data_IF_589080946135
#
_entry.id   IF_589080946135
#
_cell.length_a   1.000
_cell.length_b   1.000
_cell.length_c   1.000
_cell.angle_alpha   90.00
_cell.angle_beta   90.00
_cell.angle_gamma   90.00
#
_symmetry.space_group_name_H-M   'P 1'
#
loop_
_entity.id
_entity.type
_entity.pdbx_description
1 polymer ?
#
# COMPACT_ATOMS: atom_id res chain seq x y z
N UNK A 1 -20.80 -13.00 -18.42
CA UNK A 1 -20.90 -12.22 -19.05
C UNK A 1 -20.68 -10.75 -18.14
N UNK A 2 -19.61 -10.14 -18.59
CA UNK A 2 -18.66 -9.34 -19.33
C UNK A 2 -17.22 -10.40 -19.93
N UNK A 3 -16.44 -11.21 -20.62
CA UNK A 3 -15.57 -11.23 -20.51
C UNK A 3 -14.66 -10.04 -21.50
N UNK A 4 -14.92 -8.81 -21.11
CA UNK A 4 -14.62 -7.90 -21.95
C UNK A 4 -13.11 -7.12 -21.34
N UNK A 5 -12.27 -7.39 -20.80
CA UNK A 5 -11.20 -7.25 -19.99
C UNK A 5 -10.24 -8.80 -19.75
N UNK A 6 -10.32 -8.96 -21.79
CA UNK A 6 -9.31 -9.96 -21.80
C UNK A 6 -8.21 -9.74 -21.14
N UNK A 7 -8.07 -10.57 -20.10
CA UNK A 7 -7.12 -11.20 -19.15
C UNK A 7 -5.43 -11.55 -20.29
N UNK A 8 -5.58 -12.17 -21.09
CA UNK A 8 -4.32 -12.48 -22.15
C UNK A 8 -3.48 -11.55 -22.22
N UNK A 9 -4.26 -10.11 -22.61
CA UNK A 9 -3.24 -8.84 -22.95
C UNK A 9 -2.69 -8.63 -21.16
N UNK A 10 -3.42 -8.74 -20.24
CA UNK A 10 -2.71 -8.30 -18.89
C UNK A 10 -1.56 -9.23 -18.45
N UNK A 11 -1.86 -10.64 -18.66
CA UNK A 11 -0.94 -11.79 -18.33
C UNK A 11 0.81 -11.51 -18.59
N UNK A 12 0.48 -10.74 -20.17
CA UNK A 12 1.94 -10.43 -21.12
C UNK A 12 2.12 -9.68 -20.08
N UNK A 13 1.28 -8.51 -20.20
CA UNK A 13 1.73 -7.09 -19.40
C UNK A 13 2.52 -7.46 -17.90
N UNK A 14 1.58 -8.63 -16.94
CA UNK A 14 1.90 -8.84 -16.14
C UNK A 14 3.82 -9.36 -16.07
N UNK A 15 4.25 -10.08 -16.88
CA UNK A 15 5.52 -10.18 -16.79
C UNK A 15 6.54 -9.25 -17.42
N UNK A 16 6.19 -8.41 -18.37
CA UNK A 16 7.17 -7.26 -18.60
C UNK A 16 6.88 -6.09 -17.25
N UNK A 17 5.96 -6.05 -16.40
CA UNK A 17 5.61 -5.24 -15.48
C UNK A 17 6.98 -5.81 -14.49
N UNK A 18 6.79 -7.17 -13.98
CA UNK A 18 7.34 -8.58 -13.08
C UNK A 18 9.13 -7.81 -13.16
N UNK A 19 9.39 -7.87 -14.50
CA UNK A 19 11.02 -6.83 -14.88
C UNK A 19 10.82 -6.22 -14.51
N UNK A 20 10.23 -4.83 -14.86
CA UNK A 20 10.25 -3.48 -14.58
C UNK A 20 10.66 -3.13 -12.70
N UNK A 21 9.75 -4.09 -12.24
CA UNK A 21 9.33 -3.89 -11.41
C UNK A 21 10.86 -4.63 -10.43
N UNK A 22 11.47 -5.71 -10.55
CA UNK A 22 12.52 -6.09 -10.36
C UNK A 22 13.72 -5.15 -10.42
N UNK A 23 13.71 -4.88 -12.07
CA UNK A 23 14.70 -3.83 -12.18
C UNK A 23 14.38 -2.63 -11.29
N UNK A 24 13.28 -1.95 -10.51
CA UNK A 24 13.23 -0.59 -9.69
C UNK A 24 13.57 -1.53 -8.50
N UNK A 25 13.32 -2.23 -7.79
CA UNK A 25 13.78 -2.73 -6.19
C UNK A 25 15.12 -3.06 -6.14
N UNK A 26 15.43 -3.50 -7.35
CA UNK A 26 17.35 -4.08 -7.04
C UNK A 26 18.39 -2.53 -7.53
N UNK A 27 17.80 -1.28 -8.22
CA UNK A 27 18.30 -0.67 -8.68
C UNK A 27 17.74 0.71 -7.51
N UNK A 28 16.70 0.82 -6.96
CA UNK A 28 16.86 1.32 -5.38
C UNK A 28 17.49 0.73 -4.14
N UNK A 29 17.94 -0.27 -4.32
CA UNK A 29 18.49 -0.66 -3.18
C UNK A 29 20.01 -0.57 -3.10
N UNK A 30 20.41 -0.38 -4.51
CA UNK A 30 21.66 0.29 -4.77
C UNK A 30 21.88 1.21 -4.58
N UNK A 31 20.64 1.97 -4.83
CA UNK A 31 21.06 3.69 -5.18
C UNK A 31 21.37 4.27 -3.25
N UNK A 32 19.73 2.61 -2.64
CA UNK A 32 20.45 3.05 -0.80
C UNK A 32 21.53 2.92 -0.35
N UNK A 33 21.92 1.83 -0.95
CA UNK A 33 23.15 1.29 -0.56
C UNK A 33 24.67 2.59 -0.83
N UNK A 34 24.68 3.03 -1.81
CA UNK A 34 25.51 3.81 -2.72
C UNK A 34 26.86 3.41 -2.67
N UNK A 35 26.56 2.06 -3.29
CA UNK A 35 27.55 0.88 -3.93
C UNK A 35 28.83 1.44 -4.75
N UNK A 36 28.23 2.28 -5.42
CA UNK A 36 28.65 3.20 -6.34
C UNK A 36 28.92 4.32 -6.57
N UNK A 37 29.62 5.06 -7.04
CA UNK A 37 30.06 6.49 -7.00
C UNK A 37 28.55 6.87 -8.15
N UNK A 38 28.45 6.11 -9.11
CA UNK A 38 27.94 7.03 -10.35
C UNK A 38 26.78 6.21 -10.43
N UNK A 39 25.24 6.56 -10.92
CA UNK A 39 24.23 6.50 -10.93
C UNK A 39 23.96 5.64 -11.79
N UNK A 40 24.79 5.88 -13.19
CA UNK A 40 24.66 4.93 -14.14
C UNK A 40 25.24 3.56 -13.78
N UNK A 41 26.31 3.41 -13.28
CA UNK A 41 26.42 1.87 -12.83
C UNK A 41 26.10 1.27 -11.75
N UNK A 42 24.86 2.22 -11.12
CA UNK A 42 23.76 1.20 -10.65
C UNK A 42 22.76 0.97 -10.78
N UNK A 43 22.00 1.15 -12.29
CA UNK A 43 21.18 1.43 -13.19
C UNK A 43 21.73 -0.24 -14.14
N UNK A 44 23.44 0.17 -14.52
CA UNK A 44 23.62 -0.96 -15.13
C UNK A 44 23.68 -2.53 -14.62
N UNK A 45 24.16 -2.16 -14.00
CA UNK A 45 24.01 -3.29 -12.61
C UNK A 45 22.89 -4.16 -12.43
N UNK A 46 21.68 -3.50 -11.86
CA UNK A 46 20.26 -3.85 -12.05
C UNK A 46 19.94 -3.82 -12.76
N UNK A 47 19.82 -3.96 -14.02
CA UNK A 47 19.35 -4.58 -15.54
C UNK A 47 20.42 -5.78 -15.13
N UNK A 48 21.36 -5.94 -15.09
CA UNK A 48 22.32 -7.16 -15.32
C UNK A 48 21.40 -8.52 -13.98
N UNK A 49 21.20 -7.62 -12.65
CA UNK A 49 20.71 -8.38 -11.86
C UNK A 49 19.33 -9.15 -12.33
N UNK A 50 18.63 -8.29 -12.63
CA UNK A 50 17.32 -8.37 -13.31
C UNK A 50 17.09 -9.50 -14.20
N UNK A 51 17.90 -9.34 -15.42
CA UNK A 51 18.18 -9.98 -16.23
C UNK A 51 18.31 -12.09 -15.85
N UNK A 52 19.28 -11.54 -14.71
CA UNK A 52 20.11 -12.84 -13.79
C UNK A 52 18.63 -13.68 -13.28
N UNK A 53 18.05 -12.86 -12.34
CA UNK A 53 16.75 -12.88 -11.77
C UNK A 53 15.36 -13.18 -12.65
N UNK A 54 15.29 -12.38 -13.97
CA UNK A 54 14.35 -13.05 -14.49
C UNK A 54 13.94 -14.63 -15.30
N UNK A 55 15.61 -14.67 -15.58
CA UNK A 55 15.46 -16.05 -16.44
C UNK A 55 15.75 -16.97 -15.15
N UNK A 56 15.94 -16.88 -13.67
CA UNK A 56 15.83 -17.82 -13.10
C UNK A 56 14.49 -18.47 -12.20
N UNK A 57 13.45 -17.99 -13.05
CA UNK A 57 12.11 -17.85 -12.51
C UNK A 57 11.47 -18.08 -10.68
N UNK A 58 12.53 -17.97 -10.10
CA UNK A 58 12.17 -18.35 -8.92
C UNK A 58 11.76 -16.81 -8.01
N UNK A 59 11.91 -15.71 -8.88
CA UNK A 59 11.70 -14.51 -8.31
C UNK A 59 9.88 -14.14 -8.78
N UNK A 60 9.04 -14.71 -9.43
CA UNK A 60 8.29 -14.83 -10.13
C UNK A 60 7.06 -14.81 -8.67
N UNK A 61 6.89 -16.15 -8.31
CA UNK A 61 6.26 -16.19 -7.25
C UNK A 61 6.38 -15.62 -6.02
N UNK A 62 7.15 -14.52 -5.87
CA UNK A 62 7.27 -13.67 -3.99
C UNK A 62 6.87 -12.45 -4.90
N UNK A 63 7.20 -12.15 -6.36
CA UNK A 63 6.88 -10.71 -6.59
C UNK A 63 4.74 -10.73 -7.82
N UNK A 64 4.60 -12.35 -7.98
CA UNK A 64 2.91 -11.86 -8.54
C UNK A 64 2.50 -11.79 -6.77
N UNK A 65 2.89 -12.33 -5.43
CA UNK A 65 1.95 -11.78 -4.69
C UNK A 65 2.25 -9.97 -4.13
N UNK A 66 3.36 -9.19 -4.94
CA UNK A 66 3.39 -8.08 -4.40
C UNK A 66 2.86 -7.28 -5.79
N UNK A 67 2.69 -7.88 -6.73
CA UNK A 67 2.04 -7.00 -7.73
C UNK A 67 0.82 -6.63 -7.59
N UNK A 68 -0.19 -7.08 -7.01
CA UNK A 68 -1.67 -6.51 -6.60
C UNK A 68 -1.24 -5.37 -5.64
N UNK A 69 -0.44 -5.50 -4.75
CA UNK A 69 -0.10 -4.65 -3.42
C UNK A 69 0.45 -2.71 -4.18
N UNK A 70 1.21 -3.33 -4.89
CA UNK A 70 1.95 -2.32 -5.49
C UNK A 70 1.09 -1.29 -6.54
N UNK A 71 0.68 -1.84 -6.91
CA UNK A 71 -1.12 -1.12 -7.85
C UNK A 71 -1.56 -0.99 -6.90
N UNK A 72 -2.66 -1.42 -5.77
CA UNK A 72 -3.33 -0.73 -5.18
C UNK A 72 -2.45 0.14 -4.04
N UNK A 73 -1.23 0.33 -3.43
CA UNK A 73 -0.53 1.67 -3.12
C UNK A 73 -0.01 2.63 -3.95
N UNK A 74 -0.05 2.66 -5.44
CA UNK A 74 0.25 3.32 -5.89
C UNK A 74 -0.69 4.40 -6.58
N UNK A 75 -1.53 3.58 -7.26
CA UNK A 75 -3.44 4.11 -6.75
C UNK A 75 -3.77 5.27 -5.34
N UNK A 76 -3.82 4.48 -4.23
CA UNK A 76 -3.87 4.85 -2.91
C UNK A 76 -3.06 6.36 -2.88
N UNK A 77 -1.86 6.28 -3.38
CA UNK A 77 -0.63 7.12 -3.23
C UNK A 77 -1.51 8.42 -4.68
N UNK A 78 -1.33 7.97 -5.47
CA UNK A 78 -1.89 8.82 -6.32
C UNK A 78 -3.32 9.49 -5.93
N UNK A 79 -4.48 9.07 -5.44
CA UNK A 79 -5.43 9.65 -4.75
C UNK A 79 -5.31 10.46 -3.54
N UNK A 80 -4.06 10.04 -3.10
CA UNK A 80 -4.09 10.83 -2.14
C UNK A 80 -3.42 12.12 -2.43
N UNK A 81 -2.19 12.49 -3.21
CA UNK A 81 -1.74 13.39 -3.88
C UNK A 81 -2.78 14.54 -4.25
N UNK A 82 -4.04 13.97 -4.79
CA UNK A 82 -5.26 14.78 -5.49
C UNK A 82 -6.09 15.36 -4.23
N UNK A 83 -6.40 14.29 -2.96
CA UNK A 83 -6.57 15.06 -1.84
C UNK A 83 -5.68 16.46 -1.53
N UNK A 84 -4.22 16.01 -1.75
CA UNK A 84 -3.63 17.16 -1.44
C UNK A 84 -3.60 18.54 -1.82
N UNK A 85 -3.60 18.22 -3.50
CA UNK A 85 -4.02 19.15 -4.15
C UNK A 85 -5.38 20.31 -3.96
N UNK A 86 -6.59 19.35 -3.82
CA UNK A 86 -7.91 20.05 -2.77
C UNK A 86 -7.83 20.54 -2.10
N UNK A 87 -6.88 20.26 -0.81
CA UNK A 87 -6.65 21.21 0.25
C UNK A 87 -5.58 22.45 0.15
N UNK A 88 -5.14 22.73 -1.35
CA UNK A 88 -4.22 23.92 -1.86
C UNK A 88 -2.59 23.50 -1.83
N UNK A 89 -2.33 22.44 -1.66
CA UNK A 89 -0.95 21.75 -1.32
C UNK A 89 -0.67 21.61 -2.42
N UNK A 90 0.49 22.41 -3.21
CA UNK A 90 0.95 22.35 -3.95
C UNK A 90 2.01 21.29 -4.39
N UNK A 91 1.61 20.40 -5.40
CA UNK A 91 2.89 18.83 -5.45
C UNK A 91 3.92 19.08 -5.92
N UNK A 92 3.62 19.72 -6.55
CA UNK A 92 5.15 19.83 -7.70
C UNK A 92 6.73 20.19 -6.43
N UNK A 93 6.49 21.71 -5.59
CA UNK A 93 7.05 22.16 -4.49
C UNK A 93 7.39 20.91 -3.24
N UNK A 94 6.32 20.09 -3.45
CA UNK A 94 6.09 19.50 -2.13
C UNK A 94 6.27 17.81 -2.09
N UNK A 95 6.50 17.75 -3.21
CA UNK A 95 6.84 16.22 -3.39
C UNK A 95 8.08 16.09 -4.43
N UNK A 96 8.61 17.15 -4.79
CA UNK A 96 10.17 17.25 -5.57
C UNK A 96 10.73 18.14 -5.66
N UNK A 97 9.84 19.12 -4.42
CA UNK A 97 10.78 20.36 -3.70
C UNK A 97 11.58 19.31 -2.07
N UNK A 98 11.16 18.93 -2.25
CA UNK A 98 12.18 18.13 -0.66
C UNK A 98 12.01 18.86 0.88
N UNK A 99 10.87 19.42 0.67
CA UNK A 99 10.02 19.87 1.63
C UNK A 99 9.90 18.86 3.06
N UNK A 100 10.64 18.19 3.39
CA UNK A 100 10.14 17.30 4.59
C UNK A 100 9.16 17.19 5.49
N UNK A 101 7.67 18.04 4.87
CA UNK A 101 6.96 18.28 6.25
C UNK A 101 6.31 17.39 5.63
N UNK A 102 5.44 16.52 4.66
CA UNK A 102 4.68 16.06 4.41
C UNK A 102 4.92 14.33 3.96
N UNK A 103 6.02 14.28 4.03
CA UNK A 103 6.67 12.50 4.27
C UNK A 103 6.15 11.68 5.77
N UNK A 104 6.15 12.49 6.78
CA UNK A 104 5.42 12.49 8.01
C UNK A 104 4.30 12.18 8.31
N UNK A 105 3.07 12.51 7.07
CA UNK A 105 1.83 12.18 6.96
C UNK A 105 1.48 11.15 6.50
N UNK A 106 2.65 11.04 5.24
CA UNK A 106 2.01 9.83 4.52
C UNK A 106 2.51 8.23 4.98
N UNK A 107 3.67 8.25 5.72
CA UNK A 107 4.81 7.32 6.57
C UNK A 107 3.70 6.65 7.01
N UNK A 108 3.15 7.74 8.28
CA UNK A 108 1.82 6.58 9.43
C UNK A 108 0.92 5.68 8.58
N UNK A 109 -0.03 6.84 7.65
CA UNK A 109 -1.24 6.58 6.93
C UNK A 109 -0.35 5.40 5.83
N UNK A 110 0.23 4.85 5.14
CA UNK A 110 1.10 3.94 4.72
C UNK A 110 1.54 2.79 5.45
N UNK A 111 1.71 3.09 6.66
CA UNK A 111 2.01 1.92 7.51
C UNK A 111 0.69 1.51 8.22
N UNK A 112 -0.31 2.21 8.51
CA UNK A 112 -1.25 2.19 8.85
C UNK A 112 -2.26 1.06 8.02
N UNK A 113 -2.33 1.69 6.80
CA UNK A 113 -2.78 0.94 5.76
C UNK A 113 -2.58 -0.94 5.79
N UNK A 114 -0.91 -0.79 5.94
CA UNK A 114 0.22 -2.05 5.85
C UNK A 114 -0.70 -2.59 6.70
N UNK A 115 -0.10 -2.49 8.41
CA UNK A 115 -0.47 -3.02 9.68
C UNK A 115 -2.31 -3.57 9.42
N UNK A 116 -3.21 -2.60 8.80
CA UNK A 116 -4.61 -2.92 8.49
C UNK A 116 -4.64 -4.04 8.02
N UNK A 117 -3.92 -4.23 6.55
CA UNK A 117 -4.24 -5.41 5.83
C UNK A 117 -3.24 -6.65 6.00
N UNK A 118 -2.09 -6.53 7.20
CA UNK A 118 -1.61 -7.75 7.27
C UNK A 118 -2.60 -8.11 8.78
N UNK A 119 -2.93 -7.45 9.49
CA UNK A 119 -4.06 -7.65 10.67
C UNK A 119 -5.30 -7.93 9.64
N UNK A 120 -5.72 -7.58 8.83
CA UNK A 120 -6.50 -7.38 7.93
C UNK A 120 -6.29 -9.22 7.05
N UNK A 121 -5.29 -9.99 6.73
CA UNK A 121 -4.96 -11.31 6.03
C UNK A 121 -5.32 -12.08 6.74
N UNK A 122 -6.17 -11.74 8.13
CA UNK A 122 -6.96 -13.24 8.87
C UNK A 122 -7.91 -12.98 8.80
N UNK A 123 -8.59 -12.37 8.10
CA UNK A 123 -10.27 -11.70 7.50
C UNK A 123 -11.06 -12.62 6.91
N UNK A 124 -10.38 -13.43 5.85
CA UNK A 124 -10.83 -14.47 5.27
C UNK A 124 -10.57 -15.61 6.08
N UNK A 125 -10.78 -15.86 7.49
CA UNK A 125 -10.91 -17.22 8.52
C UNK A 125 -12.50 -16.95 7.98
N UNK A 126 -12.47 -18.16 7.56
CA UNK A 126 -13.58 -18.91 7.89
C UNK A 126 -13.36 -19.53 9.30
N UNK A 127 -14.67 -18.96 9.96
CA UNK A 127 -14.87 -19.75 11.45
C UNK A 127 -15.33 -21.24 11.56
N UNK A 128 -14.70 -21.99 10.86
CA UNK A 128 -14.95 -23.26 10.92
C UNK A 128 -14.82 -24.27 12.74
N UNK A 129 -16.31 -24.24 12.65
CA UNK A 129 -17.26 -24.86 13.86
C UNK A 129 -17.52 -26.32 13.33
N UNK A 130 -16.98 -26.70 14.04
CA UNK A 130 -17.42 -28.44 13.91
C UNK A 130 -18.65 -28.40 14.81
N UNK A 131 -19.81 -29.36 14.13
CA UNK A 131 -21.10 -28.90 14.90
C UNK A 131 -20.85 -30.11 15.85
N UNK A 132 -20.87 -30.59 17.23
CA UNK A 132 -20.63 -31.56 18.16
C UNK A 132 -21.64 -32.42 18.12
N UNK A 133 -22.64 -32.56 17.50
CA UNK A 133 -23.48 -33.42 17.25
C UNK A 133 -23.90 -33.93 15.79
N UNK A 134 -23.50 -33.43 14.81
CA UNK A 134 -23.36 -34.08 13.40
C UNK A 134 -22.24 -34.66 12.74
N UNK A 135 -21.34 -34.05 13.00
CA UNK A 135 -19.84 -33.99 12.43
C UNK A 135 -19.51 -33.12 11.55
N UNK A 136 -20.34 -32.22 11.44
CA UNK A 136 -20.64 -31.66 9.93
C UNK A 136 -19.51 -30.07 10.08
N UNK A 137 -18.41 -29.80 8.78
CA UNK A 137 -18.36 -28.72 9.07
C UNK A 137 -18.79 -27.52 8.31
N UNK A 138 -19.28 -26.74 9.40
CA UNK A 138 -20.29 -25.98 9.04
C UNK A 138 -19.90 -24.05 9.16
N UNK A 139 -19.57 -23.61 7.35
CA UNK A 139 -18.67 -22.85 6.98
C UNK A 139 -19.55 -21.95 6.83
N UNK A 140 -19.76 -20.84 8.46
CA UNK A 140 -21.25 -19.62 8.13
C UNK A 140 -20.03 -18.78 7.42
N UNK A 141 -20.28 -17.65 6.15
CA UNK A 141 -20.73 -16.79 6.49
C UNK A 141 -20.72 -15.59 6.96
N UNK A 142 -19.72 -14.92 8.07
CA UNK A 142 -19.71 -13.86 9.21
C UNK A 142 -20.07 -12.89 8.31
N UNK A 143 -20.60 -11.39 8.84
CA UNK A 143 -21.05 -10.54 8.15
C UNK A 143 -19.73 -9.49 8.98
N UNK A 144 -18.54 -10.06 7.74
CA UNK A 144 -17.43 -9.31 8.21
C UNK A 144 -17.25 -7.84 8.16
N UNK A 145 -17.94 -7.50 7.67
CA UNK A 145 -18.57 -6.03 7.84
C UNK A 145 -18.56 -5.26 9.04
N UNK A 146 -19.72 -5.82 10.26
CA UNK A 146 -19.60 -5.53 11.05
C UNK A 146 -18.99 -6.11 12.34
N UNK A 147 -18.26 -7.51 11.96
CA UNK A 147 -17.15 -7.62 12.68
C UNK A 147 -15.73 -6.80 12.92
N UNK A 148 -15.26 -6.07 11.96
CA UNK A 148 -14.55 -5.42 11.77
C UNK A 148 -14.72 -3.95 12.29
N UNK A 149 -16.04 -3.50 12.06
CA UNK A 149 -16.02 -1.68 12.59
C UNK A 149 -16.49 -2.28 14.45
N UNK A 150 -16.62 -3.23 14.67
CA UNK A 150 -16.74 -3.85 16.08
C UNK A 150 -16.01 -3.87 16.90
N UNK A 151 -14.27 -4.47 15.52
CA UNK A 151 -12.87 -4.56 16.85
C UNK A 151 -12.48 -3.80 17.49
N UNK A 152 -12.00 -4.10 19.19
CA UNK A 152 -11.65 -2.86 19.38
C UNK A 152 -10.23 -2.29 19.13
N UNK A 153 -9.34 -2.88 18.37
CA UNK A 153 -8.20 -2.17 17.78
C UNK A 153 -8.66 -1.19 16.92
N UNK A 154 -10.12 -1.57 15.71
CA UNK A 154 -10.12 -0.79 15.17
C UNK A 154 -10.53 0.47 15.54
N UNK A 155 -11.77 0.09 16.67
CA UNK A 155 -12.50 1.47 17.35
C UNK A 155 -11.67 2.47 18.18
N UNK A 156 -10.58 1.45 18.38
CA UNK A 156 -9.42 2.68 19.08
C UNK A 156 -8.43 3.53 17.90
N UNK A 157 -8.82 2.99 16.47
CA UNK A 157 -7.81 3.83 16.38
C UNK A 157 -8.82 4.84 15.46
N UNK A 158 -10.24 4.02 15.37
CA UNK A 158 -10.80 5.12 15.18
C UNK A 158 -11.31 6.38 15.45
N UNK A 159 -10.66 5.75 17.33
CA UNK A 159 -11.06 7.12 18.36
C UNK A 159 -9.84 7.93 18.21
N UNK A 160 -9.05 7.73 18.03
CA UNK A 160 -7.50 8.33 18.04
C UNK A 160 -7.57 9.29 17.19
N UNK A 161 -7.65 8.56 15.71
CA UNK A 161 -7.92 9.59 14.84
C UNK A 161 -9.13 10.86 14.83
N UNK A 162 -10.15 10.22 15.38
CA UNK A 162 -11.23 11.12 15.70
C UNK A 162 -10.86 12.44 17.02
N UNK A 163 -9.87 11.92 17.42
CA UNK A 163 -9.17 12.85 18.83
C UNK A 163 -8.14 13.48 18.43
N UNK A 164 -7.46 13.11 17.12
CA UNK A 164 -6.42 14.22 16.58
C UNK A 164 -6.80 15.00 15.51
N UNK A 165 -8.01 14.73 14.98
CA UNK A 165 -8.73 15.61 14.04
C UNK A 165 -9.31 16.43 14.53
N UNK A 166 -10.04 16.37 15.37
CA UNK A 166 -10.42 17.92 16.58
C UNK A 166 -9.75 18.50 17.66
N UNK A 167 -8.46 18.22 17.74
CA UNK A 167 -7.26 18.85 18.14
C UNK A 167 -6.95 19.52 17.14
N UNK A 168 -6.39 19.15 15.89
CA UNK A 168 -5.94 19.93 15.01
C UNK A 168 -6.81 20.80 14.47
N UNK A 169 -8.03 20.66 14.07
CA UNK A 169 -9.25 21.80 14.14
C UNK A 169 -9.56 23.22 14.53
N UNK A 170 -9.35 22.47 16.34
CA UNK A 170 -9.00 23.60 17.51
C UNK A 170 -7.66 24.53 17.58
N UNK A 171 -6.87 23.63 17.03
CA UNK A 171 -5.47 24.34 16.70
C UNK A 171 -5.46 25.01 15.57
N UNK A 172 -5.89 24.89 14.78
CA UNK A 172 -6.09 25.62 13.50
C UNK A 172 -7.28 27.05 13.20
N UNK A 173 -7.96 26.78 14.47
CA UNK A 173 -9.23 27.71 14.56
C UNK A 173 -9.25 28.43 15.92
N UNK A 174 -8.43 29.47 15.84
CA UNK A 174 -8.26 31.11 16.54
C UNK A 174 -7.55 32.15 15.41
N UNK A 175 -8.96 32.37 14.34
CA UNK A 175 -8.58 33.85 13.89
C UNK A 175 -8.70 34.80 15.19
N UNK A 176 -7.68 35.71 15.45
CA UNK A 176 -8.04 36.06 16.16
C UNK A 176 -9.21 37.53 15.89
N UNK A 177 -10.29 37.99 16.37
CA UNK A 177 -11.30 38.68 15.93
C UNK A 177 -10.46 40.06 16.80
N UNK A 178 -9.70 40.97 16.04
CA UNK A 178 -9.70 42.20 16.25
C UNK A 178 -11.08 43.05 16.29
N UNK A 179 -11.50 43.23 16.99
CA UNK A 179 -12.59 44.67 17.08
C UNK A 179 -11.46 46.00 18.31
#
# INVERSE_FOLDING_TARGET
MATVFDLGLLSEFSEVFLWILIFVVVYGILQMTDIFKNRGLHALAAISVTIVLGITGSTTTVIEGLAPWFVITGFFIIFLLVLAQFIGVDIHDTVFGGSSGIWWIFVPLIIGLVISLVAGGQFARETTTIDPETGETITTPGNAVINIITEPKILGFILILAISSVTVALMAGVPKLSS
#
